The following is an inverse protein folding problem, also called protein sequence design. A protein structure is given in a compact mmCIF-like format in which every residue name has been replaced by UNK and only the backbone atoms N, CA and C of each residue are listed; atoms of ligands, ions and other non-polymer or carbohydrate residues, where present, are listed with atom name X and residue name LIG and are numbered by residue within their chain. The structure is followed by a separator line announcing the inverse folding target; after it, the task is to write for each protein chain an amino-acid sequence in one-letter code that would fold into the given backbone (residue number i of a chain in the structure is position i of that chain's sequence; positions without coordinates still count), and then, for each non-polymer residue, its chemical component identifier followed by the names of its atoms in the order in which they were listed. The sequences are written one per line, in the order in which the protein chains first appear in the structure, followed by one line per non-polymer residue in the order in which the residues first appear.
data_IF_810714731647
#
_entry.id   IF_810714731647
#
_cell.length_a   1.000
_cell.length_b   1.000
_cell.length_c   1.000
_cell.angle_alpha   90.00
_cell.angle_beta   90.00
_cell.angle_gamma   90.00
#
_symmetry.space_group_name_H-M   'P 1'
#
loop_
_entity.id
_entity.type
_entity.pdbx_description
1 polymer ?
#
# COMPACT_ATOMS: atom_id res chain seq x y z
N UNK A 1 23.29 0.41 -3.52
CA UNK A 1 22.68 -1.55 -3.25
C UNK A 1 22.28 -2.12 -4.49
N UNK A 2 22.20 -2.92 -4.87
CA UNK A 2 21.63 -3.79 -5.78
C UNK A 2 20.41 -5.28 -5.37
N UNK A 3 19.31 -5.17 -5.91
CA UNK A 3 17.90 -5.97 -4.99
C UNK A 3 18.09 -7.28 -5.02
N UNK A 4 19.28 -7.79 -5.38
CA UNK A 4 20.19 -9.13 -5.18
C UNK A 4 21.03 -9.38 -3.43
N UNK A 5 21.72 -7.87 -2.86
CA UNK A 5 22.40 -8.05 -2.08
C UNK A 5 21.68 -8.46 -1.01
N UNK A 6 22.48 -9.65 -0.27
CA UNK A 6 21.95 -10.24 0.78
C UNK A 6 21.99 -9.61 2.15
N UNK A 7 21.47 -9.92 2.42
CA UNK A 7 21.01 -9.34 3.75
C UNK A 7 20.55 -10.27 5.58
N UNK A 8 20.87 -10.39 6.72
CA UNK A 8 21.14 -11.21 7.24
C UNK A 8 19.78 -10.42 8.73
N UNK A 9 18.53 -11.24 8.98
CA UNK A 9 17.50 -11.00 9.37
C UNK A 9 18.57 -11.25 11.18
N UNK A 10 17.91 -9.81 11.88
CA UNK A 10 18.30 -9.81 13.42
C UNK A 10 16.94 -9.24 13.58
N UNK A 11 16.62 -10.35 15.12
CA UNK A 11 15.15 -10.21 15.87
C UNK A 11 15.38 -9.22 16.87
N UNK A 12 16.70 -8.42 16.61
CA UNK A 12 16.51 -6.74 17.55
C UNK A 12 15.98 -5.70 16.32
N UNK A 13 15.48 -5.95 15.32
CA UNK A 13 14.59 -5.27 14.09
C UNK A 13 13.42 -5.67 14.41
N UNK A 14 12.66 -6.33 15.00
CA UNK A 14 10.81 -6.76 14.78
C UNK A 14 10.57 -5.68 15.15
N UNK A 15 9.52 -6.04 14.43
CA UNK A 15 8.20 -4.40 15.16
C UNK A 15 6.94 -4.91 14.48
N UNK A 16 6.36 -5.44 15.19
CA UNK A 16 5.15 -6.44 15.74
C UNK A 16 3.87 -5.64 14.42
N UNK A 17 2.75 -6.52 14.10
CA UNK A 17 1.67 -6.23 13.59
C UNK A 17 1.54 -6.41 12.51
N UNK A 18 1.04 -6.36 11.31
CA UNK A 18 1.10 -6.45 9.45
C UNK A 18 2.79 -7.19 9.70
N UNK A 19 2.82 -7.91 8.49
CA UNK A 19 3.99 -8.81 7.92
C UNK A 19 4.40 -10.18 8.91
N UNK A 20 5.02 -10.61 8.06
CA UNK A 20 5.45 -12.50 8.25
C UNK A 20 7.03 -12.04 8.88
N UNK A 21 8.08 -11.14 8.77
CA UNK A 21 9.50 -11.23 9.18
C UNK A 21 9.14 -10.86 10.59
N UNK A 22 8.45 -10.72 11.22
CA UNK A 22 8.23 -10.92 12.83
C UNK A 22 8.01 -12.70 13.21
N UNK A 23 8.38 -13.35 12.40
CA UNK A 23 8.21 -14.90 12.61
C UNK A 23 9.66 -15.50 12.11
N UNK A 24 10.24 -14.67 11.50
CA UNK A 24 11.55 -15.30 10.76
C UNK A 24 12.97 -15.47 12.47
N UNK A 25 13.61 -16.60 12.18
CA UNK A 25 14.50 -16.46 12.68
C UNK A 25 15.90 -15.81 12.92
N UNK A 26 16.12 -15.66 13.47
CA UNK A 26 17.54 -15.01 13.95
C UNK A 26 18.34 -15.31 12.93
N UNK A 27 19.57 -14.63 12.13
CA UNK A 27 20.42 -15.11 11.32
C UNK A 27 19.70 -15.23 10.07
N UNK A 28 18.60 -15.71 9.95
CA UNK A 28 18.43 -15.88 8.35
C UNK A 28 18.42 -15.65 7.35
N UNK A 29 19.28 -15.42 6.09
CA UNK A 29 19.12 -14.75 4.91
C UNK A 29 18.03 -14.29 4.57
N UNK A 30 18.41 -13.22 4.05
CA UNK A 30 17.19 -12.28 3.33
C UNK A 30 17.51 -11.49 1.88
N UNK A 31 17.28 -10.46 1.23
CA UNK A 31 17.38 -9.59 0.39
C UNK A 31 17.04 -8.64 0.50
N UNK A 32 17.51 -7.50 -0.89
CA UNK A 32 16.25 -6.47 -0.51
C UNK A 32 15.25 -6.27 -1.54
N UNK A 33 15.38 -7.49 -2.33
CA UNK A 33 13.84 -7.68 -2.85
C UNK A 33 13.09 -8.11 -2.23
N UNK A 34 13.40 -9.28 -1.41
CA UNK A 34 12.56 -9.80 -0.16
C UNK A 34 11.79 -8.94 0.29
N UNK A 35 12.66 -7.71 0.81
CA UNK A 35 12.36 -6.55 2.03
C UNK A 35 11.21 -5.53 1.06
N UNK A 36 11.37 -5.65 0.09
CA UNK A 36 10.86 -4.51 -0.97
C UNK A 36 8.92 -5.42 -1.25
N UNK A 37 9.29 -6.77 -1.34
CA UNK A 37 8.18 -7.31 -1.75
C UNK A 37 7.41 -7.53 -0.54
N UNK A 38 8.05 -8.22 0.89
CA UNK A 38 7.23 -7.67 1.62
C UNK A 38 6.70 -6.63 2.61
N UNK A 39 7.20 -5.64 1.98
CA UNK A 39 6.79 -4.09 2.61
C UNK A 39 5.36 -3.82 1.73
N UNK A 40 5.61 -4.04 0.70
CA UNK A 40 4.63 -3.71 -0.43
C UNK A 40 3.07 -4.38 -0.52
N UNK A 41 4.04 -6.13 -0.83
CA UNK A 41 2.40 -6.69 -0.67
C UNK A 41 2.13 -7.46 0.65
N UNK A 42 2.73 -7.70 1.33
CA UNK A 42 2.10 -7.91 2.89
C UNK A 42 2.16 -7.18 4.02
N UNK A 43 2.37 -5.65 3.52
CA UNK A 43 2.67 -4.65 4.46
C UNK A 43 3.38 -4.63 5.48
N UNK A 44 4.17 -5.52 5.04
CA UNK A 44 5.60 -5.88 6.78
C UNK A 44 6.18 -5.08 6.93
N UNK A 45 5.66 -4.92 8.44
CA UNK A 45 6.02 -3.82 9.17
C UNK A 45 7.55 -3.61 9.60
N UNK A 46 8.96 -4.84 9.70
CA UNK A 46 9.28 -5.37 10.17
C UNK A 46 10.46 -4.33 8.52
N UNK A 47 10.06 -5.02 7.08
CA UNK A 47 10.47 -4.65 6.31
C UNK A 47 10.84 -3.36 6.10
N UNK A 48 9.82 -2.88 6.53
CA UNK A 48 9.29 -1.30 5.54
C UNK A 48 10.25 -0.53 6.40
N UNK A 49 10.41 -1.03 8.11
CA UNK A 49 11.39 0.10 9.08
C UNK A 49 12.48 -0.09 8.67
N UNK A 50 13.35 -1.68 8.11
CA UNK A 50 14.67 -2.17 7.72
C UNK A 50 15.17 -1.50 6.86
N UNK A 51 14.16 -1.38 5.81
CA UNK A 51 14.34 -0.70 4.77
C UNK A 51 14.54 1.22 4.81
N UNK A 52 13.93 1.53 5.77
CA UNK A 52 13.73 3.17 5.56
C UNK A 52 15.34 3.24 6.67
N UNK A 53 15.69 2.06 7.60
CA UNK A 53 17.20 2.59 7.93
C UNK A 53 18.25 1.80 6.79
N UNK A 54 18.07 1.77 5.49
CA UNK A 54 19.21 1.47 4.90
C UNK A 54 19.03 2.03 3.76
N UNK A 55 17.58 3.05 3.38
CA UNK A 55 18.15 4.28 2.36
C UNK A 55 18.78 5.76 3.58
N UNK A 56 18.67 5.22 4.31
CA UNK A 56 19.20 6.35 5.12
C UNK A 56 17.49 7.49 5.79
N UNK A 57 17.05 6.68 6.72
CA UNK A 57 15.86 6.87 7.40
C UNK A 57 14.86 7.67 6.74
N UNK A 58 13.65 8.12 7.56
CA UNK A 58 12.54 8.78 7.12
C UNK A 58 12.78 10.27 6.46
N UNK A 59 14.18 10.87 7.17
CA UNK A 59 14.25 11.78 6.24
C UNK A 59 14.63 11.85 5.45
N UNK A 60 15.65 10.84 4.71
CA UNK A 60 16.07 10.46 3.44
C UNK A 60 14.94 10.48 1.86
N UNK A 61 13.75 9.52 2.47
CA UNK A 61 12.45 9.28 1.89
C UNK A 61 11.93 10.54 1.80
N UNK A 62 11.66 11.65 2.81
CA UNK A 62 11.47 12.96 2.44
C UNK A 62 11.72 14.05 1.90
N UNK A 63 13.32 13.53 1.69
CA UNK A 63 14.24 14.52 0.83
C UNK A 63 13.69 13.84 -0.70
N UNK A 64 13.45 12.51 -0.75
CA UNK A 64 12.78 12.07 -2.09
C UNK A 64 11.27 12.49 -2.68
N UNK A 65 10.33 12.54 -1.36
CA UNK A 65 8.97 13.21 -1.80
C UNK A 65 9.35 14.59 -2.03
N UNK A 66 10.17 15.39 -1.79
CA UNK A 66 10.08 16.83 -1.95
C UNK A 66 10.77 16.94 -3.88
N UNK A 67 11.71 16.49 -3.72
CA UNK A 67 12.36 16.51 -5.31
C UNK A 67 11.12 16.02 -6.09
N UNK A 68 10.59 14.86 -6.02
CA UNK A 68 9.27 14.51 -6.57
C UNK A 68 8.19 15.65 -6.78
N UNK A 69 8.66 16.73 -6.12
CA UNK A 69 7.67 17.79 -6.18
C UNK A 69 5.77 17.21 -5.25
N UNK A 70 6.22 16.30 -4.13
CA UNK A 70 5.07 16.00 -3.01
C UNK A 70 5.58 17.08 -2.00
N UNK A 71 4.45 17.84 -1.82
CA UNK A 71 4.09 18.93 -0.67
C UNK A 71 3.82 18.30 0.74
N UNK A 72 2.68 17.39 0.85
CA UNK A 72 2.25 16.96 2.02
C UNK A 72 2.63 15.41 1.61
N UNK A 73 2.75 14.91 1.29
CA UNK A 73 2.87 13.61 1.22
C UNK A 73 4.93 13.27 1.87
N UNK A 74 4.49 12.71 3.58
CA UNK A 74 5.51 12.70 4.32
C UNK A 74 5.75 11.31 5.12
N UNK A 75 6.92 10.63 5.15
CA UNK A 75 7.08 9.76 6.32
C UNK A 75 7.44 10.71 7.85
N UNK A 76 6.62 10.09 9.06
CA UNK A 76 6.82 10.45 9.92
C UNK A 76 7.42 9.83 10.51
N UNK A 77 7.96 8.34 10.69
CA UNK A 77 8.61 7.36 11.51
C UNK A 77 9.75 7.48 10.87
N UNK A 78 10.90 7.38 12.02
CA UNK A 78 12.02 7.82 11.77
C UNK A 78 12.70 8.76 11.17
N UNK A 79 11.73 9.47 11.08
CA UNK A 79 12.36 11.01 10.41
C UNK A 79 12.72 12.46 11.82
N UNK A 80 13.64 12.81 11.27
CA UNK A 80 14.03 14.15 12.40
C UNK A 80 13.06 15.08 12.12
N UNK A 81 12.49 15.89 13.10
CA UNK A 81 11.69 16.59 13.83
C UNK A 81 10.57 16.40 13.39
N UNK A 82 9.92 15.33 13.02
CA UNK A 82 8.98 14.87 13.21
C UNK A 82 7.90 13.97 14.32
N UNK A 83 8.30 13.83 14.90
CA UNK A 83 7.88 13.51 16.12
C UNK A 83 6.75 13.97 16.81
N UNK A 84 5.76 15.10 16.52
CA UNK A 84 5.06 15.54 17.26
C UNK A 84 3.88 15.45 16.07
N UNK A 85 4.15 14.90 14.33
CA UNK A 85 3.62 14.87 13.02
C UNK A 85 3.63 13.25 13.31
N UNK A 86 4.35 12.29 13.82
CA UNK A 86 4.13 10.52 14.54
C UNK A 86 3.08 10.70 15.25
N UNK A 87 3.34 11.20 16.70
CA UNK A 87 2.21 11.42 17.50
C UNK A 87 0.58 11.82 16.92
N UNK A 88 0.41 12.72 16.09
CA UNK A 88 -1.21 12.92 15.65
C UNK A 88 -1.04 11.91 14.23
N UNK A 89 -0.76 11.65 13.08
CA UNK A 89 -0.84 11.28 12.21
C UNK A 89 -0.31 9.58 11.80
N UNK A 90 0.44 8.87 12.63
CA UNK A 90 1.20 7.87 12.76
C UNK A 90 2.53 7.58 11.69
N UNK A 91 2.54 6.90 11.68
CA UNK A 91 3.66 6.85 10.41
C UNK A 91 3.82 7.64 9.36
N UNK A 92 2.85 7.79 8.64
CA UNK A 92 2.82 9.00 7.57
C UNK A 92 1.41 9.96 7.02
N UNK A 93 1.78 10.51 6.58
CA UNK A 93 0.47 11.73 6.29
C UNK A 93 0.77 11.99 4.37
N UNK A 94 -0.32 12.19 3.81
CA UNK A 94 -0.67 12.42 2.18
C UNK A 94 -1.83 12.84 2.09
N UNK A 95 -1.87 13.30 0.81
CA UNK A 95 -3.50 13.59 0.38
C UNK A 95 -3.68 12.78 -1.22
N UNK A 96 -5.03 12.64 -0.98
CA UNK A 96 -6.01 11.50 -2.66
C UNK A 96 -4.79 12.28 -3.64
N UNK A 97 -4.83 13.33 -4.09
CA UNK A 97 -4.05 14.03 -5.38
C UNK A 97 -2.80 13.50 -5.25
N UNK A 98 -2.04 13.49 -4.03
CA UNK A 98 -0.23 13.10 -4.20
C UNK A 98 -0.39 11.45 -4.50
N UNK A 99 -0.81 10.97 -3.68
CA UNK A 99 -1.08 9.34 -3.79
C UNK A 99 -1.24 9.12 -5.21
N UNK A 100 -2.19 9.49 -5.68
CA UNK A 100 -2.86 9.22 -6.91
C UNK A 100 -1.95 9.17 -7.87
N UNK A 101 -1.45 10.63 -8.04
CA UNK A 101 -0.57 11.13 -9.67
C UNK A 101 0.88 10.31 -8.80
N UNK A 102 1.27 9.62 -7.46
CA UNK A 102 2.64 9.25 -7.54
C UNK A 102 2.25 7.53 -8.53
N UNK A 103 1.10 7.15 -8.21
CA UNK A 103 0.86 5.72 -8.71
C UNK A 103 0.67 6.31 -10.22
N UNK A 104 -0.06 7.50 -10.84
CA UNK A 104 -0.02 7.30 -12.20
C UNK A 104 1.46 7.75 -12.82
N UNK A 105 2.31 8.31 -11.87
CA UNK A 105 3.51 8.68 -12.69
C UNK A 105 4.29 7.57 -12.94
N UNK A 106 4.16 6.36 -11.63
CA UNK A 106 4.66 5.06 -11.99
C UNK A 106 4.26 4.49 -12.98
N UNK A 107 3.05 4.16 -13.35
CA UNK A 107 2.44 3.75 -14.07
C UNK A 107 2.47 4.04 -15.76
N UNK A 108 3.22 5.56 -15.69
CA UNK A 108 3.41 5.88 -17.15
C UNK A 108 5.22 5.61 -17.40
N UNK A 109 5.96 5.00 -16.46
CA UNK A 109 7.20 4.94 -16.21
C UNK A 109 7.80 6.35 -16.03
N UNK A 110 7.42 6.98 -15.03
CA UNK A 110 8.30 8.23 -15.27
C UNK A 110 9.12 8.38 -13.81
N UNK A 111 8.61 7.48 -12.92
CA UNK A 111 9.41 7.84 -11.39
C UNK A 111 11.42 6.86 -11.87
N UNK A 112 11.80 7.40 -11.28
CA UNK A 112 13.48 6.88 -10.85
C UNK A 112 14.08 7.18 -12.79
N UNK A 113 13.30 5.83 -13.07
CA UNK A 113 13.60 5.31 -14.66
C UNK A 113 12.57 4.48 -15.01
N UNK A 114 12.52 3.71 -16.55
CA UNK A 114 11.33 2.94 -16.96
C UNK A 114 11.23 1.59 -16.20
N UNK A 115 12.84 1.27 -16.05
CA UNK A 115 12.57 0.11 -15.33
C UNK A 115 12.45 -0.30 -14.06
N UNK A 116 12.89 0.52 -13.21
CA UNK A 116 12.70 0.89 -11.72
C UNK A 116 10.52 0.85 -11.44
N UNK A 117 9.89 2.08 -12.51
CA UNK A 117 9.16 2.08 -12.47
C UNK A 117 7.84 1.03 -12.34
N UNK A 118 8.16 0.16 -13.84
CA UNK A 118 7.37 -0.92 -13.80
C UNK A 118 7.77 -2.38 -13.06
N UNK A 119 9.39 -2.03 -12.48
CA UNK A 119 9.63 -3.13 -11.15
C UNK A 119 8.52 -2.81 -9.61
N UNK A 120 8.55 -1.79 -9.74
CA UNK A 120 7.70 -0.78 -8.75
C UNK A 120 6.05 -1.38 -8.42
N UNK A 121 5.60 -0.99 -10.14
CA UNK A 121 4.13 -1.34 -10.41
C UNK A 121 4.15 -2.80 -10.52
N UNK A 122 4.80 -3.58 -10.30
CA UNK A 122 4.26 -5.09 -10.56
C UNK A 122 4.74 -5.53 -9.21
N UNK A 123 5.47 -5.15 -8.05
CA UNK A 123 4.90 -5.10 -6.37
C UNK A 123 3.57 -5.03 -5.83
N UNK A 124 3.41 -3.40 -7.00
CA UNK A 124 1.92 -3.27 -6.01
C UNK A 124 0.50 -4.19 -6.76
N UNK A 125 1.20 -5.41 -7.62
CA UNK A 125 -0.30 -6.03 -8.45
C UNK A 125 -0.11 -7.04 -7.66
N UNK A 126 0.53 -7.15 -6.90
CA UNK A 126 0.77 -8.27 -5.90
C UNK A 126 0.30 -8.17 -4.24
N UNK A 127 -0.37 -7.47 -4.36
CA UNK A 127 -1.01 -7.27 -2.99
C UNK A 127 -1.52 -8.61 -2.27
N UNK A 128 -1.41 -9.05 -1.20
CA UNK A 128 -2.08 -10.09 -0.39
C UNK A 128 -3.57 -9.58 0.06
N UNK A 129 -4.04 -8.39 0.45
CA UNK A 129 -5.11 -7.55 0.93
C UNK A 129 -5.83 -7.60 -0.54
N UNK A 130 -6.50 -8.74 -0.93
CA UNK A 130 -8.03 -8.75 -1.59
C UNK A 130 -8.97 -8.60 -1.37
N UNK A 131 -9.22 -7.97 -0.02
CA UNK A 131 -10.59 -8.64 0.44
C UNK A 131 -11.62 -7.30 0.52
N UNK A 132 -10.60 -6.09 0.48
CA UNK A 132 -11.51 -4.57 0.48
C UNK A 132 -12.21 -4.31 -1.35
N UNK A 133 -11.68 -3.34 -1.82
CA UNK A 133 -11.53 -3.04 -3.37
C UNK A 133 -12.11 -3.52 -3.99
N UNK A 134 -10.95 -4.63 -4.00
CA UNK A 134 -10.42 -5.88 -5.17
C UNK A 134 -10.99 -6.61 -5.31
N UNK A 135 -12.29 -6.83 -4.22
CA UNK A 135 -13.04 -8.21 -4.07
C UNK A 135 -14.31 -7.35 -4.77
N UNK A 136 -14.57 -6.17 -5.50
CA UNK A 136 -15.94 -5.75 -6.16
C UNK A 136 -15.24 -5.32 -7.22
N UNK A 137 -13.62 -5.56 -7.65
CA UNK A 137 -13.43 -5.83 -9.15
C UNK A 137 -12.91 -7.26 -9.42
N UNK A 138 -13.30 -7.56 -11.36
CA UNK A 138 -13.39 -8.99 -11.50
C UNK A 138 -11.81 -9.33 -11.61
N UNK A 139 -12.05 -10.54 -11.27
CA UNK A 139 -10.71 -11.32 -11.09
C UNK A 139 -9.63 -11.35 -11.94
N UNK A 140 -10.01 -11.11 -13.28
CA UNK A 140 -9.03 -11.17 -14.72
C UNK A 140 -8.70 -9.51 -14.87
N UNK A 141 -8.80 -8.83 -14.27
CA UNK A 141 -8.35 -7.42 -14.11
C UNK A 141 -7.12 -7.08 -13.55
N UNK A 142 -6.27 -7.00 -13.96
CA UNK A 142 -4.99 -6.55 -13.13
C UNK A 142 -5.37 -5.23 -12.49
N UNK A 143 -4.92 -4.91 -11.14
CA UNK A 143 -5.00 -4.09 -10.26
C UNK A 143 -3.90 -3.68 -9.44
N UNK A 144 -3.13 -2.99 -9.62
CA UNK A 144 -2.12 -2.03 -9.08
C UNK A 144 -3.07 -1.27 -7.24
N UNK A 145 -2.16 -2.15 -6.10
CA UNK A 145 -2.84 -1.31 -5.28
C UNK A 145 -1.90 -1.57 -3.99
N UNK A 146 -2.29 -0.51 -2.80
CA UNK A 146 -1.64 -0.63 -1.64
C UNK A 146 -2.53 -0.10 -0.40
N UNK A 147 -3.02 -1.28 0.56
CA UNK A 147 -3.78 -0.24 1.27
C UNK A 147 -2.94 0.36 2.52
N UNK A 148 -3.66 1.05 3.81
CA UNK A 148 -3.35 1.23 5.04
C UNK A 148 -4.18 1.47 5.79
N UNK A 149 -3.67 0.58 7.04
CA UNK A 149 -4.72 0.80 8.22
C UNK A 149 -4.71 0.75 9.69
N UNK A 150 -5.30 1.44 10.26
CA UNK A 150 -4.85 1.93 11.96
C UNK A 150 -6.21 2.14 12.47
N UNK A 151 -6.22 1.83 13.88
CA UNK A 151 -7.83 2.27 14.93
C UNK A 151 -8.95 2.67 14.01
N UNK A 152 -8.37 4.28 13.66
CA UNK A 152 -9.42 5.20 13.36
C UNK A 152 -9.22 5.83 12.04
N UNK A 153 -8.36 5.12 10.96
CA UNK A 153 -8.24 5.33 9.58
C UNK A 153 -8.29 3.94 8.75
N UNK A 154 -8.61 4.14 7.77
CA UNK A 154 -8.53 2.92 6.84
C UNK A 154 -8.22 4.09 5.02
N UNK A 155 -7.32 3.35 4.47
CA UNK A 155 -7.08 3.76 2.89
C UNK A 155 -6.96 2.39 2.10
N UNK A 156 -7.34 3.03 0.81
CA UNK A 156 -6.94 2.09 -0.02
C UNK A 156 -6.13 3.06 -1.50
N UNK A 157 -5.28 2.68 -1.88
CA UNK A 157 -4.92 3.12 -3.20
C UNK A 157 -5.06 2.38 -4.65
N UNK A 158 -5.58 2.67 -5.24
CA UNK A 158 -5.78 1.49 -6.58
C UNK A 158 -5.52 1.84 -8.11
N UNK A 159 -4.81 1.53 -9.16
CA UNK A 159 -4.57 1.71 -10.31
C UNK A 159 -5.29 0.56 -10.82
N UNK A 160 -6.62 0.37 -12.01
CA UNK A 160 -7.07 -0.48 -12.28
C UNK A 160 -7.03 -0.40 -13.67
N UNK A 161 -6.49 -1.65 -14.50
CA UNK A 161 -5.92 -1.86 -15.43
C UNK A 161 -7.35 -2.15 -15.99
N UNK A 162 -8.38 -1.62 -16.34
CA UNK A 162 -9.76 -1.68 -16.77
C UNK A 162 -9.52 -1.98 -18.23
N UNK A 163 -10.72 -2.71 -19.01
CA UNK A 163 -10.58 -3.20 -20.17
C UNK A 163 -10.64 -1.76 -21.34
N UNK A 164 -11.50 -0.87 -21.27
CA UNK A 164 -11.47 0.44 -21.88
C UNK A 164 -10.82 1.51 -21.50
N UNK A 165 -9.73 1.23 -20.46
CA UNK A 165 -8.38 2.31 -20.18
C UNK A 165 -8.38 2.54 -18.84
N UNK A 166 -7.28 2.66 -18.14
CA UNK A 166 -6.86 2.71 -16.99
C UNK A 166 -6.87 3.85 -15.94
N UNK A 167 -7.79 3.55 -14.61
CA UNK A 167 -8.28 4.59 -13.92
C UNK A 167 -7.32 4.32 -12.62
N UNK A 168 -7.61 5.22 -11.69
CA UNK A 168 -6.72 5.48 -10.56
C UNK A 168 -7.46 6.37 -9.38
N UNK A 169 -7.47 5.80 -8.46
CA UNK A 169 -8.30 6.69 -7.39
C UNK A 169 -7.33 6.36 -6.21
N UNK A 170 -7.10 6.95 -5.02
CA UNK A 170 -6.94 6.77 -3.33
C UNK A 170 -8.34 7.08 -2.69
N UNK A 171 -8.87 6.27 -1.57
CA UNK A 171 -9.99 6.53 -0.63
C UNK A 171 -9.04 6.31 0.27
N UNK A 172 -9.48 7.71 1.58
CA UNK A 172 -8.92 7.27 3.01
C UNK A 172 -10.19 8.01 4.23
N UNK A 173 -10.14 7.02 4.96
CA UNK A 173 -10.88 7.75 5.96
C UNK A 173 -10.30 7.77 7.32
N UNK A 174 -10.60 8.71 8.29
CA UNK A 174 -10.07 9.26 9.88
C UNK A 174 -11.00 9.76 10.51
N UNK A 175 -10.83 9.72 11.63
CA UNK A 175 -11.82 9.30 12.83
C UNK A 175 -12.94 8.65 12.77
N UNK A 176 -12.62 7.24 12.29
CA UNK A 176 -13.58 6.58 11.84
C UNK A 176 -14.35 6.48 13.77
N UNK A 177 -15.37 6.03 13.55
CA UNK A 177 -16.73 6.35 14.79
C UNK A 177 -16.45 4.35 15.24
N UNK A 178 -16.28 3.49 14.05
CA UNK A 178 -16.47 2.25 14.10
C UNK A 178 -14.44 2.00 13.65
N UNK A 179 -14.07 1.74 14.70
CA UNK A 179 -12.83 0.76 14.63
C UNK A 179 -12.61 -0.39 14.78
N UNK A 180 -13.47 -1.15 14.43
CA UNK A 180 -13.46 -2.55 14.58
C UNK A 180 -12.84 -3.40 12.79
N UNK A 181 -12.19 -4.33 13.68
CA UNK A 181 -11.42 -5.11 12.06
C UNK A 181 -12.45 -6.58 11.25
N UNK A 182 -13.63 -6.15 11.29
CA UNK A 182 -14.77 -7.14 10.91
C UNK A 182 -14.81 -6.33 9.03
N UNK A 183 -15.23 -7.92 8.45
CA UNK A 183 -15.40 -7.36 7.34
C UNK A 183 -16.54 -6.11 7.10
N UNK A 184 -17.66 -6.16 8.10
CA UNK A 184 -18.57 -5.37 7.98
C UNK A 184 -18.10 -3.62 8.42
N UNK A 185 -16.54 -3.69 8.83
CA UNK A 185 -16.41 -2.28 9.17
C UNK A 185 -16.67 -1.16 8.10
N UNK A 186 -17.49 0.14 8.74
CA UNK A 186 -18.00 1.10 8.19
C UNK A 186 -17.18 1.56 6.60
N UNK A 187 -16.15 1.66 6.73
CA UNK A 187 -14.32 2.48 6.05
C UNK A 187 -14.56 1.48 5.07
N UNK A 188 -14.44 -0.13 5.11
CA UNK A 188 -14.76 -1.05 4.32
C UNK A 188 -15.53 -0.81 3.49
N UNK A 189 -16.68 -1.26 4.06
CA UNK A 189 -18.05 -0.96 3.20
C UNK A 189 -17.96 0.23 2.52
N UNK A 190 -17.69 0.88 2.64
CA UNK A 190 -17.24 2.21 2.09
C UNK A 190 -16.64 2.18 0.66
N UNK A 191 -15.17 1.61 1.05
CA UNK A 191 -14.07 1.16 0.06
C UNK A 191 -14.46 0.66 -1.00
N UNK A 192 -15.27 -0.53 -0.65
CA UNK A 192 -16.18 -1.51 -1.42
C UNK A 192 -16.92 -0.61 -2.84
N UNK A 193 -18.00 -0.60 -1.99
CA UNK A 193 -18.78 0.64 -2.26
C UNK A 193 -18.16 1.62 -3.44
N UNK A 194 -17.55 2.35 -3.36
CA UNK A 194 -16.60 2.98 -4.56
C UNK A 194 -15.68 2.23 -5.50
N UNK A 195 -15.23 1.35 -5.32
CA UNK A 195 -14.73 0.30 -6.23
C UNK A 195 -15.86 0.00 -6.78
N UNK A 196 -16.88 -0.35 -6.64
CA UNK A 196 -18.22 -0.97 -7.75
C UNK A 196 -18.88 0.17 -8.30
N UNK A 197 -18.46 1.75 -7.72
CA UNK A 197 -19.19 2.37 -8.77
C UNK A 197 -18.44 2.87 -9.53
N UNK A 198 -17.01 2.80 -9.17
CA UNK A 198 -16.09 3.53 -10.66
C UNK A 198 -16.29 2.42 -11.45
N UNK A 199 -16.24 1.34 -10.93
CA UNK A 199 -16.13 -0.27 -12.24
C UNK A 199 -17.22 -0.11 -12.84
N UNK A 200 -18.47 0.06 -12.37
CA UNK A 200 -19.78 0.96 -13.13
C UNK A 200 -19.97 1.73 -14.14
N UNK A 201 -18.64 2.88 -13.99
CA UNK A 201 -18.54 4.04 -14.85
C UNK A 201 -18.04 4.21 -15.52
N UNK A 202 -16.69 3.09 -15.08
CA UNK A 202 -15.79 2.78 -16.15
C UNK A 202 -16.15 2.27 -17.09
N UNK A 203 -16.44 1.01 -16.54
CA UNK A 203 -17.16 -0.32 -18.04
C UNK A 203 -18.67 -0.28 -17.50
N UNK A 204 -19.14 0.50 -18.15
CA UNK A 204 -20.69 0.16 -17.93
C UNK A 204 -21.96 -0.41 -18.68
N UNK A 205 -20.51 -1.41 -19.94
CA UNK A 205 -21.37 -2.60 -20.37
C UNK A 205 -20.67 -3.83 -19.99
N UNK A 206 -20.24 -3.85 -18.42
CA UNK A 206 -19.46 -4.52 -17.94
C UNK A 206 -20.97 -5.72 -17.33
N UNK A 207 -21.08 -7.04 -17.19
CA UNK A 207 -22.04 -7.79 -16.79
C UNK A 207 -21.39 -8.71 -15.82
N UNK A 208 -20.65 -8.06 -15.56
CA UNK A 208 -19.83 -8.84 -14.11
C UNK A 208 -20.14 -8.25 -13.13
N UNK A 209 -20.42 -8.98 -12.03
CA UNK A 209 -20.94 -8.87 -10.82
C UNK A 209 -19.95 -9.72 -9.88
N UNK A 210 -19.59 -9.38 -8.52
CA UNK A 210 -18.94 -10.05 -7.32
C UNK A 210 -19.69 -10.74 -7.05
N UNK A 211 -19.74 -12.15 -6.71
CA UNK A 211 -20.49 -13.10 -6.05
C UNK A 211 -20.53 -12.89 -4.34
N UNK A 212 -22.28 -13.19 -4.32
CA UNK A 212 -22.19 -12.98 -2.87
C UNK A 212 -21.49 -13.51 -1.41
N UNK A 213 -20.96 -12.59 -0.68
CA UNK A 213 -20.28 -13.24 0.22
C UNK A 213 -18.45 -13.61 -0.44
N UNK A 214 -18.30 -13.18 -2.00
CA UNK A 214 -16.69 -13.32 -2.36
C UNK A 214 -15.73 -12.76 -1.16
N UNK A 215 -15.82 -11.40 -1.00
CA UNK A 215 -14.89 -10.32 -0.20
C UNK A 215 -14.60 -11.47 1.74
N UNK A 216 -15.81 -12.34 1.90
CA UNK A 216 -15.66 -12.66 3.16
C UNK A 216 -14.72 -13.76 2.81
N UNK A 217 -14.84 -14.60 1.95
CA UNK A 217 -14.02 -15.79 1.74
C UNK A 217 -12.43 -15.42 1.92
N UNK A 218 -12.63 -13.94 1.22
CA UNK A 218 -10.66 -13.49 0.90
C UNK A 218 -10.45 -13.02 2.26
N UNK A 219 -11.24 -13.08 3.29
CA UNK A 219 -11.08 -12.01 4.36
C UNK A 219 -10.17 -12.61 5.25
N UNK A 220 -10.70 -14.21 5.47
CA UNK A 220 -10.52 -14.60 6.84
C UNK A 220 -11.35 -13.72 8.23
N UNK A 221 -11.84 -14.63 9.28
CA UNK A 221 -11.89 -14.11 10.48
C UNK A 221 -10.67 -13.49 11.26
#
# INVERSE_FOLDING_TARGET
MALTDSLTYDTARVYGGSGVMQYYRDGAPTDLRTLASLMITDSDNTASLWLQELVGTGSYVNGVMERLGLRHTRVNSRAEGRRADWERYGWGQTTPREMTGLLVRMRNRELVDPASSDAMYRLLTHTYFTKYSLSELPPYVQVAAKQGMVNASRSELLLVNAPHGDYAYFIATKNNADTSWGYDNAAWVLQQAVARYLWAYFEPRSDWRPAPGAGRLLGGE
#
